data_IF_992470933114
#
_entry.id   IF_992470933114
#
_cell.length_a   1.000
_cell.length_b   1.000
_cell.length_c   1.000
_cell.angle_alpha   90.00
_cell.angle_beta   90.00
_cell.angle_gamma   90.00
#
_symmetry.space_group_name_H-M   'P 1'
#
loop_
_entity.id
_entity.type
_entity.pdbx_description
1 polymer ?
#
# COMPACT_ATOMS: atom_id res chain seq x y z
N UNK A 1 -52.25 21.30 -39.37
CA UNK A 1 -51.79 20.48 -40.00
C UNK A 1 -50.29 20.00 -39.22
N UNK A 2 -49.76 19.22 -38.35
CA UNK A 2 -48.32 18.96 -37.90
C UNK A 2 -47.27 19.60 -38.03
N UNK A 3 -46.82 19.72 -36.49
CA UNK A 3 -45.85 18.74 -36.28
C UNK A 3 -45.49 19.25 -34.58
N UNK A 4 -45.79 17.54 -34.23
CA UNK A 4 -44.91 17.69 -32.93
C UNK A 4 -43.19 17.39 -32.32
N UNK A 5 -43.18 18.09 -31.92
CA UNK A 5 -41.36 17.94 -31.33
C UNK A 5 -41.75 17.44 -29.42
N UNK A 6 -41.56 16.12 -29.66
CA UNK A 6 -41.46 15.54 -28.12
C UNK A 6 -40.21 16.26 -27.63
N UNK A 7 -40.17 16.41 -26.30
CA UNK A 7 -38.48 16.76 -25.11
C UNK A 7 -38.75 16.04 -24.21
N UNK A 8 -38.12 14.86 -24.68
CA UNK A 8 -37.91 13.74 -23.72
C UNK A 8 -36.87 14.29 -22.55
N UNK A 9 -37.70 14.06 -21.51
CA UNK A 9 -36.73 14.39 -20.52
C UNK A 9 -35.92 12.94 -20.04
N UNK A 10 -34.86 12.90 -20.27
CA UNK A 10 -33.74 12.01 -19.54
C UNK A 10 -33.21 12.48 -18.05
N UNK A 11 -34.05 11.61 -17.18
CA UNK A 11 -33.75 11.62 -15.74
C UNK A 11 -32.94 10.49 -15.48
N UNK A 12 -31.62 10.80 -15.05
CA UNK A 12 -30.39 10.11 -14.57
C UNK A 12 -30.63 9.68 -13.29
N UNK A 13 -30.81 8.23 -13.03
CA UNK A 13 -31.22 7.96 -12.08
C UNK A 13 -29.89 7.40 -11.37
N UNK A 14 -29.29 8.37 -10.41
CA UNK A 14 -28.37 7.94 -9.85
C UNK A 14 -28.49 7.72 -8.90
N UNK A 15 -27.95 5.53 -8.63
CA UNK A 15 -28.37 5.12 -7.44
C UNK A 15 -27.13 5.20 -6.51
N UNK A 16 -27.29 5.71 -5.92
CA UNK A 16 -26.24 6.26 -4.38
C UNK A 16 -27.11 4.98 -3.78
N UNK A 17 -25.81 4.06 -3.68
CA UNK A 17 -25.92 3.00 -2.64
C UNK A 17 -26.15 3.91 -1.07
N UNK A 18 -27.30 3.85 -0.53
CA UNK A 18 -28.14 4.46 0.32
C UNK A 18 -27.11 3.56 1.56
N UNK A 19 -26.39 3.56 2.61
CA UNK A 19 -26.02 2.92 3.62
C UNK A 19 -27.24 3.38 4.53
N UNK A 20 -27.95 2.26 4.74
CA UNK A 20 -29.26 2.35 5.34
C UNK A 20 -29.13 2.52 6.37
N UNK A 21 -29.86 3.42 6.86
CA UNK A 21 -29.52 4.18 8.49
C UNK A 21 -30.34 3.37 9.58
N UNK A 22 -29.54 2.94 10.52
CA UNK A 22 -30.01 2.26 11.78
C UNK A 22 -30.70 2.36 12.10
N UNK A 23 -31.60 1.35 12.25
CA UNK A 23 -33.00 1.40 12.79
C UNK A 23 -33.42 1.57 14.59
N UNK A 24 -34.25 2.36 14.78
CA UNK A 24 -34.00 2.52 16.29
C UNK A 24 -34.23 1.25 17.43
N UNK A 25 -34.47 -0.26 16.49
CA UNK A 25 -33.70 -1.17 17.61
C UNK A 25 -32.80 -1.81 17.21
N UNK A 26 -31.92 -1.53 16.47
CA UNK A 26 -30.11 -1.71 16.40
C UNK A 26 -29.93 -0.48 17.27
N UNK A 27 -30.27 0.43 17.43
CA UNK A 27 -29.62 1.55 18.26
C UNK A 27 -29.64 0.98 19.67
N UNK A 28 -30.77 1.16 20.23
CA UNK A 28 -31.38 0.43 21.29
C UNK A 28 -30.40 -0.94 22.01
N UNK A 29 -30.49 -1.87 20.78
CA UNK A 29 -29.66 -2.92 21.32
C UNK A 29 -27.69 -2.65 21.07
N UNK A 30 -27.74 -1.86 20.48
CA UNK A 30 -26.23 -1.21 21.05
C UNK A 30 -26.15 -0.63 22.06
N UNK A 31 -26.76 0.39 22.60
CA UNK A 31 -27.08 1.01 24.28
C UNK A 31 -26.88 0.43 25.05
N UNK A 32 -28.02 -0.86 24.75
CA UNK A 32 -28.19 -1.87 25.83
C UNK A 32 -26.99 -2.70 26.41
N UNK A 33 -26.13 -3.33 24.99
CA UNK A 33 -25.24 -3.75 25.28
C UNK A 33 -23.91 -3.45 25.87
N UNK A 34 -23.38 -1.63 25.67
CA UNK A 34 -22.79 -0.77 26.17
C UNK A 34 -23.21 -0.31 27.96
N UNK A 35 -24.44 -0.22 28.23
CA UNK A 35 -25.04 -0.14 29.32
C UNK A 35 -25.39 1.03 29.38
N UNK A 36 -25.28 2.18 28.59
CA UNK A 36 -26.16 3.24 28.18
C UNK A 36 -27.57 3.09 28.53
N UNK A 37 -28.38 2.28 28.09
CA UNK A 37 -29.84 2.08 27.77
C UNK A 37 -30.34 1.51 29.71
N UNK A 38 -30.87 2.49 30.13
CA UNK A 38 -31.19 1.97 31.54
C UNK A 38 -32.51 0.52 31.99
N UNK A 39 -33.61 1.02 30.73
CA UNK A 39 -34.75 -0.03 31.05
C UNK A 39 -35.14 -0.54 29.48
N UNK A 40 -35.57 -1.80 29.75
CA UNK A 40 -36.57 -2.69 28.47
C UNK A 40 -35.06 -3.47 27.34
N UNK A 41 -33.92 -3.42 28.46
CA UNK A 41 -32.91 -4.22 27.38
C UNK A 41 -33.26 -5.63 27.49
N UNK A 42 -33.86 -6.22 27.79
CA UNK A 42 -34.60 -7.75 28.02
C UNK A 42 -36.15 -7.74 27.64
N UNK A 43 -36.79 -6.61 27.11
CA UNK A 43 -37.85 -7.37 26.64
C UNK A 43 -38.27 -6.44 25.12
N UNK A 44 -39.32 -7.22 24.60
CA UNK A 44 -39.68 -6.66 23.26
C UNK A 44 -40.28 -5.13 22.83
N UNK A 45 -40.26 -4.28 24.03
CA UNK A 45 -40.72 -3.01 24.49
C UNK A 45 -39.42 -2.12 24.00
N UNK A 46 -39.61 -1.14 22.99
CA UNK A 46 -38.85 -0.01 22.98
C UNK A 46 -38.47 0.98 23.96
N UNK A 47 -37.33 1.32 24.40
CA UNK A 47 -37.53 2.79 25.41
C UNK A 47 -38.33 3.59 25.63
N UNK A 48 -38.51 4.02 26.11
CA UNK A 48 -39.35 6.39 25.90
C UNK A 48 -38.04 6.68 25.01
N UNK A 49 -38.71 7.78 24.23
CA UNK A 49 -37.88 8.35 23.42
C UNK A 49 -37.16 9.64 24.19
N UNK A 50 -37.51 9.49 25.47
CA UNK A 50 -37.03 10.68 26.62
C UNK A 50 -35.61 9.63 26.93
N UNK A 51 -35.69 8.57 27.51
CA UNK A 51 -34.56 7.78 28.02
C UNK A 51 -34.09 7.31 26.70
N UNK A 52 -34.25 7.46 25.78
CA UNK A 52 -33.58 6.66 24.36
C UNK A 52 -32.51 7.89 23.97
N UNK A 53 -33.21 9.29 23.90
CA UNK A 53 -32.70 10.70 23.56
C UNK A 53 -31.38 10.73 24.70
N UNK A 54 -31.37 10.52 26.11
CA UNK A 54 -30.33 10.41 27.23
C UNK A 54 -29.32 9.68 26.71
N UNK A 55 -29.56 8.49 26.53
CA UNK A 55 -28.67 7.03 26.34
C UNK A 55 -28.07 7.46 25.41
N UNK A 56 -28.44 8.30 24.10
CA UNK A 56 -27.33 8.33 22.76
C UNK A 56 -26.50 9.62 23.72
N UNK A 57 -27.11 10.70 24.19
CA UNK A 57 -26.42 12.05 24.33
C UNK A 57 -25.10 11.57 25.56
N UNK A 58 -25.29 10.51 25.96
CA UNK A 58 -24.17 10.13 27.78
C UNK A 58 -23.06 9.10 26.32
N UNK A 59 -23.69 8.39 25.76
CA UNK A 59 -23.00 7.56 24.46
C UNK A 59 -22.15 8.87 23.80
N UNK A 60 -22.58 9.33 22.80
CA UNK A 60 -22.09 10.26 22.72
C UNK A 60 -20.89 11.37 23.31
N UNK A 61 -20.81 11.78 24.55
CA UNK A 61 -20.25 12.15 25.20
C UNK A 61 -19.02 11.19 25.73
N UNK A 62 -19.38 10.14 25.71
CA UNK A 62 -18.49 9.07 26.44
C UNK A 62 -17.24 8.94 25.29
N UNK A 63 -17.95 8.74 24.19
CA UNK A 63 -17.42 8.48 22.46
C UNK A 63 -16.50 9.58 21.43
N UNK A 64 -16.61 11.02 22.89
CA UNK A 64 -16.32 11.97 22.54
C UNK A 64 -16.57 12.36 20.92
N UNK A 65 -17.86 12.44 20.44
CA UNK A 65 -18.77 12.52 19.70
C UNK A 65 -19.50 14.17 19.61
N UNK A 66 -20.17 14.61 18.96
CA UNK A 66 -20.74 16.20 18.76
C UNK A 66 -22.55 15.72 20.12
N UNK A 67 -22.60 16.16 20.90
CA UNK A 67 -23.85 15.79 21.62
C UNK A 67 -25.08 16.35 21.49
N UNK A 68 -25.34 15.41 20.10
CA UNK A 68 -26.61 15.93 19.72
C UNK A 68 -28.26 15.37 20.38
N UNK A 69 -27.93 13.86 20.79
CA UNK A 69 -28.90 13.53 21.47
C UNK A 69 -29.48 12.67 19.97
N UNK A 70 -29.32 12.48 18.87
CA UNK A 70 -29.24 11.91 17.67
C UNK A 70 -28.32 11.51 17.20
N UNK A 71 -28.58 10.34 16.16
CA UNK A 71 -27.61 9.00 15.75
C UNK A 71 -27.53 9.61 14.68
N UNK A 72 -26.55 10.21 13.80
CA UNK A 72 -26.14 11.08 12.29
C UNK A 72 -24.90 9.76 11.57
N UNK A 73 -24.45 10.24 10.87
CA UNK A 73 -23.98 9.18 9.66
C UNK A 73 -22.52 8.62 10.48
N UNK A 74 -21.70 10.13 11.52
CA UNK A 74 -20.62 10.10 12.21
C UNK A 74 -20.95 8.98 13.12
N UNK A 75 -21.75 9.12 14.30
CA UNK A 75 -22.10 8.59 14.98
C UNK A 75 -22.35 6.75 14.77
N UNK A 76 -23.23 6.36 13.62
CA UNK A 76 -23.10 5.00 12.96
C UNK A 76 -21.32 4.57 12.39
N UNK A 77 -20.99 5.14 12.11
CA UNK A 77 -18.91 4.53 12.24
C UNK A 77 -18.83 4.40 13.17
N UNK A 78 -19.23 4.77 14.03
CA UNK A 78 -18.18 4.99 15.56
C UNK A 78 -18.90 3.57 16.09
N UNK A 79 -20.55 3.25 15.94
CA UNK A 79 -21.03 2.21 16.09
C UNK A 79 -20.72 1.02 15.83
N UNK A 80 -20.03 1.33 14.33
CA UNK A 80 -19.69 -0.06 13.51
C UNK A 80 -18.17 -0.36 14.12
N UNK A 81 -17.54 0.65 14.68
CA UNK A 81 -16.02 0.14 15.17
C UNK A 81 -16.35 -1.20 16.36
N UNK A 82 -15.33 -2.10 15.95
CA UNK A 82 -15.46 -3.70 16.46
C UNK A 82 -14.44 -2.83 18.09
N UNK A 83 -14.83 -3.17 19.15
CA UNK A 83 -14.88 -2.79 20.56
C UNK A 83 -15.00 -3.95 21.68
N UNK A 84 -14.29 -3.44 22.80
CA UNK A 84 -14.33 -4.24 23.98
C UNK A 84 -15.89 -4.78 24.07
N UNK A 85 -16.31 -6.03 24.93
CA UNK A 85 -17.53 -6.17 24.56
C UNK A 85 -18.51 -5.93 26.23
N UNK A 86 -17.78 -5.37 26.80
CA UNK A 86 -17.32 -4.85 28.17
C UNK A 86 -18.35 -3.67 28.32
N UNK A 87 -19.34 -3.30 29.27
CA UNK A 87 -20.26 -2.10 28.84
C UNK A 87 -19.43 -1.08 29.64
N UNK A 88 -19.44 0.11 28.74
CA UNK A 88 -18.86 1.45 29.25
C UNK A 88 -19.27 2.25 30.75
N UNK A 89 -20.81 1.97 31.67
CA UNK A 89 -21.53 2.33 32.21
C UNK A 89 -21.42 1.24 33.75
N UNK A 90 -20.65 1.23 33.97
CA UNK A 90 -20.71 0.07 35.08
C UNK A 90 -21.93 0.36 36.31
N UNK A 91 -21.81 1.62 36.52
CA UNK A 91 -22.69 2.69 37.65
C UNK A 91 -23.90 2.50 37.28
N UNK A 92 -25.21 2.18 36.91
CA UNK A 92 -26.49 2.59 36.55
C UNK A 92 -27.27 3.51 37.49
N UNK A 93 -27.22 3.33 38.65
CA UNK A 93 -27.38 4.78 39.70
C UNK A 93 -26.81 6.52 39.13
N UNK A 94 -25.97 6.22 38.16
CA UNK A 94 -25.03 7.47 38.17
C UNK A 94 -24.95 8.04 37.24
N UNK A 95 -25.78 6.96 35.97
CA UNK A 95 -26.64 8.00 34.80
C UNK A 95 -27.32 8.65 34.60
N UNK A 96 -27.89 9.03 35.41
CA UNK A 96 -28.49 10.47 35.54
C UNK A 96 -28.02 11.60 36.02
N UNK A 97 -27.33 11.39 36.53
CA UNK A 97 -26.62 13.17 36.75
C UNK A 97 -25.76 13.88 36.03
N UNK A 98 -26.84 14.93 35.34
CA UNK A 98 -26.19 16.05 34.64
C UNK A 98 -24.47 16.52 35.13
N UNK A 99 -24.46 16.45 36.40
CA UNK A 99 -23.36 17.01 36.97
C UNK A 99 -22.37 16.55 37.24
N UNK A 100 -22.60 15.00 36.90
CA UNK A 100 -21.26 14.15 36.71
C UNK A 100 -20.32 13.89 35.44
N UNK A 101 -19.68 14.01 35.50
CA UNK A 101 -18.47 14.17 34.69
C UNK A 101 -18.12 12.84 34.11
N UNK A 102 -17.91 12.17 33.04
CA UNK A 102 -17.47 11.09 33.44
C UNK A 102 -16.24 10.65 33.90
N UNK A 103 -16.22 10.35 34.75
CA UNK A 103 -15.04 9.30 35.13
C UNK A 103 -14.49 8.93 34.83
N UNK A 104 -13.24 9.72 34.63
CA UNK A 104 -11.64 9.51 33.49
C UNK A 104 -11.36 8.29 33.64
N UNK A 105 -11.37 7.52 34.38
CA UNK A 105 -11.01 5.88 34.47
C UNK A 105 -11.87 5.55 35.87
N UNK A 106 -12.49 4.35 36.14
CA UNK A 106 -13.02 3.49 36.92
C UNK A 106 -12.07 2.72 37.14
N UNK A 107 -12.05 3.28 38.28
CA UNK A 107 -11.28 3.04 39.56
C UNK A 107 -11.77 1.48 40.17
N UNK A 108 -12.67 0.84 39.32
CA UNK A 108 -13.15 -0.59 39.59
C UNK A 108 -12.29 -1.36 40.65
N UNK A 109 -12.93 -2.57 41.09
CA UNK A 109 -12.29 -3.45 42.11
C UNK A 109 -10.84 -3.51 42.41
N UNK A 110 -10.19 -2.83 43.34
CA UNK A 110 -8.57 -3.60 43.04
C UNK A 110 -8.67 -4.85 43.35
N UNK A 111 -7.52 -5.36 42.88
CA UNK A 111 -7.15 -6.80 43.81
C UNK A 111 -6.51 -7.19 44.53
N UNK A 112 -7.01 -7.44 45.50
CA UNK A 112 -5.89 -8.02 47.18
C UNK A 112 -4.94 -7.64 47.13
N UNK A 113 -3.83 -8.76 46.43
CA UNK A 113 -2.92 -9.04 46.36
C UNK A 113 -2.01 -8.30 44.76
N UNK A 114 -0.93 -8.26 44.86
CA UNK A 114 -0.41 -7.37 43.53
C UNK A 114 0.38 -8.15 42.63
N UNK A 115 0.59 -9.99 43.23
CA UNK A 115 1.16 -10.84 42.91
C UNK A 115 0.09 -11.62 42.26
N UNK A 116 -0.54 -11.49 40.69
CA UNK A 116 -1.51 -12.29 40.12
C UNK A 116 -0.65 -13.36 39.38
N UNK A 117 -1.72 -14.56 39.60
CA UNK A 117 -1.45 -15.92 38.67
C UNK A 117 -2.51 -15.94 37.46
N UNK A 118 -2.26 -16.02 36.23
CA UNK A 118 -3.51 -16.43 34.97
C UNK A 118 -2.86 -17.73 34.27
N UNK A 119 -4.21 -17.97 33.90
CA UNK A 119 -4.14 -19.24 33.19
C UNK A 119 -4.60 -18.97 31.65
N UNK A 120 -4.26 -19.25 30.19
CA UNK A 120 -5.06 -19.18 29.14
C UNK A 120 -5.89 -20.42 28.94
N UNK A 121 -7.12 -20.16 29.03
CA UNK A 121 -8.15 -20.86 29.15
C UNK A 121 -8.08 -21.10 27.51
N UNK A 122 -8.74 -20.28 26.89
CA UNK A 122 -8.78 -19.92 25.27
C UNK A 122 -8.67 -19.43 24.91
N UNK A 123 -7.71 -19.26 23.50
CA UNK A 123 -7.20 -18.25 22.74
C UNK A 123 -8.27 -17.72 21.92
N UNK A 124 -8.55 -16.36 21.60
CA UNK A 124 -9.26 -15.66 20.78
C UNK A 124 -9.21 -16.15 19.78
N UNK A 125 -10.25 -16.05 18.38
CA UNK A 125 -9.70 -16.01 17.15
C UNK A 125 -9.15 -15.31 16.39
N UNK A 126 -7.96 -15.34 16.16
CA UNK A 126 -7.71 -14.16 15.01
C UNK A 126 -8.45 -13.78 14.23
N UNK A 127 -8.78 -12.09 14.48
CA UNK A 127 -9.63 -11.37 13.67
C UNK A 127 -8.54 -11.91 12.20
N UNK A 128 -9.86 -11.99 11.24
CA UNK A 128 -9.09 -11.61 9.81
C UNK A 128 -8.14 -10.41 9.39
N UNK A 129 -6.64 -10.89 9.94
CA UNK A 129 -6.34 -9.79 9.37
C UNK A 129 -6.43 -9.68 7.88
N UNK A 130 -6.31 -7.96 7.47
CA UNK A 130 -6.85 -7.35 6.47
C UNK A 130 -5.81 -8.32 5.44
N UNK A 131 -6.44 -9.28 4.42
CA UNK A 131 -5.36 -10.20 3.60
C UNK A 131 -4.67 -8.55 2.78
N UNK A 132 -3.40 -9.20 3.29
CA UNK A 132 -2.67 -8.08 2.48
C UNK A 132 -2.18 -8.24 1.48
N UNK A 133 -3.04 -8.08 0.39
CA UNK A 133 -2.85 -9.26 -0.88
C UNK A 133 -1.55 -9.52 -1.34
N UNK A 134 -1.48 -10.67 -1.83
CA UNK A 134 -0.25 -11.77 -2.04
C UNK A 134 1.18 -10.42 -2.97
N UNK A 135 0.43 -9.80 -3.10
CA UNK A 135 1.08 -8.94 -4.51
C UNK A 135 2.27 -8.00 -3.65
N UNK A 136 2.03 -7.40 -2.35
CA UNK A 136 2.35 -6.74 -0.94
C UNK A 136 3.05 -7.37 -0.89
N UNK A 137 4.06 -8.63 -1.19
CA UNK A 137 5.06 -9.47 -0.53
C UNK A 137 5.65 -9.70 -1.88
N UNK A 138 6.63 -9.19 -2.39
CA UNK A 138 6.71 -9.91 -4.29
C UNK A 138 8.00 -10.06 -4.17
N UNK A 139 8.75 -11.04 -4.97
CA UNK A 139 10.02 -10.69 -5.35
C UNK A 139 10.36 -9.95 -6.84
N UNK A 140 11.06 -8.98 -6.24
CA UNK A 140 11.01 -8.07 -7.94
C UNK A 140 12.45 -8.80 -8.38
N UNK A 141 12.19 -9.05 -9.84
CA UNK A 141 12.94 -9.33 -10.82
C UNK A 141 13.74 -8.26 -11.48
N UNK A 142 13.08 -7.22 -11.80
CA UNK A 142 13.98 -5.98 -12.39
C UNK A 142 12.46 -5.23 -12.13
N UNK A 143 13.22 -3.42 -12.18
CA UNK A 143 12.39 -2.55 -12.25
C UNK A 143 13.04 -1.31 -13.47
N UNK A 144 11.89 -0.74 -13.87
CA UNK A 144 12.66 0.80 -15.14
C UNK A 144 11.39 1.42 -14.67
N UNK A 145 12.19 3.18 -14.65
CA UNK A 145 11.07 3.92 -14.90
C UNK A 145 11.40 4.30 -16.41
N UNK A 146 9.67 4.69 -16.58
CA UNK A 146 9.94 5.44 -18.36
C UNK A 146 9.50 6.30 -18.26
N UNK A 147 10.00 7.34 -19.61
CA UNK A 147 9.86 8.72 -19.50
C UNK A 147 8.63 9.37 -19.22
N UNK A 148 7.68 8.87 -18.85
CA UNK A 148 6.23 9.63 -18.28
C UNK A 148 6.20 9.13 -16.77
N UNK A 149 7.49 9.08 -16.42
CA UNK A 149 7.10 8.85 -15.02
C UNK A 149 7.07 7.80 -14.42
N UNK A 150 6.31 6.58 -15.03
CA UNK A 150 5.74 5.15 -14.20
C UNK A 150 7.24 4.20 -14.16
N UNK A 151 6.71 4.05 -13.24
CA UNK A 151 7.60 2.61 -12.57
C UNK A 151 6.70 1.37 -13.31
N UNK A 152 7.76 0.49 -13.37
CA UNK A 152 7.16 -0.89 -13.74
C UNK A 152 8.39 -1.67 -13.00
N UNK A 153 7.88 -2.33 -12.24
CA UNK A 153 8.30 -3.34 -11.65
C UNK A 153 8.02 -4.90 -11.81
N UNK A 154 8.89 -5.71 -12.52
CA UNK A 154 8.72 -6.80 -12.73
C UNK A 154 8.97 -7.60 -11.15
N UNK A 155 7.79 -8.93 -11.33
CA UNK A 155 7.69 -9.58 -10.34
C UNK A 155 8.22 -11.52 -10.88
N UNK A 156 8.25 -11.97 -10.10
CA UNK A 156 7.99 -13.75 -10.37
C UNK A 156 7.15 -13.73 -11.01
N UNK A 157 7.02 -14.78 -11.25
CA UNK A 157 5.18 -15.39 -12.19
C UNK A 157 5.08 -14.49 -13.86
N UNK A 158 5.94 -13.65 -13.93
CA UNK A 158 5.63 -13.21 -15.52
C UNK A 158 4.73 -12.02 -15.30
N UNK A 159 4.85 -11.13 -14.11
CA UNK A 159 4.09 -9.85 -14.21
C UNK A 159 4.74 -8.84 -13.48
N UNK A 160 4.07 -7.92 -13.85
CA UNK A 160 4.42 -6.41 -14.13
C UNK A 160 3.53 -5.23 -13.35
N UNK A 161 4.13 -4.69 -12.13
CA UNK A 161 3.34 -3.49 -11.41
C UNK A 161 3.11 -2.43 -12.24
N UNK A 162 2.36 -1.53 -12.47
CA UNK A 162 2.46 -0.12 -13.21
C UNK A 162 2.30 1.18 -11.48
N UNK A 163 3.24 1.56 -11.47
CA UNK A 163 3.11 2.80 -10.51
C UNK A 163 3.32 3.94 -11.15
N UNK A 164 2.37 4.59 -10.88
CA UNK A 164 2.45 6.37 -11.06
C UNK A 164 2.69 6.85 -10.36
N UNK A 165 2.96 8.76 -10.50
CA UNK A 165 3.17 9.30 -9.51
C UNK A 165 1.57 9.37 -8.36
N UNK A 166 0.37 8.71 -9.30
CA UNK A 166 -1.14 9.13 -8.44
C UNK A 166 -0.78 8.01 -7.65
N UNK A 167 -0.56 6.68 -8.25
CA UNK A 167 -0.13 5.55 -6.85
C UNK A 167 -0.38 4.29 -7.84
N UNK A 168 -0.47 2.78 -7.15
CA UNK A 168 -0.32 1.95 -7.60
C UNK A 168 -1.49 1.51 -9.08
N UNK A 169 -1.36 1.52 -9.52
CA UNK A 169 -2.35 1.22 -11.16
C UNK A 169 -3.00 -0.18 -11.20
N UNK A 170 -2.27 -1.34 -11.56
CA UNK A 170 -2.46 -2.29 -12.02
C UNK A 170 -1.40 -3.35 -11.78
N UNK A 171 -1.52 -4.94 -11.85
CA UNK A 171 -0.47 -6.22 -11.74
C UNK A 171 -1.09 -6.66 -12.84
N UNK A 172 -0.50 -6.52 -14.23
CA UNK A 172 -0.91 -7.39 -15.57
C UNK A 172 0.58 -8.18 -15.99
N UNK A 173 0.15 -9.46 -17.29
CA UNK A 173 0.93 -9.81 -17.59
C UNK A 173 1.96 -9.10 -18.22
N UNK A 174 3.29 -9.92 -18.10
CA UNK A 174 4.37 -8.90 -18.68
C UNK A 174 4.25 -9.00 -20.10
N UNK A 175 3.63 -10.09 -21.14
CA UNK A 175 3.39 -10.47 -22.30
C UNK A 175 2.42 -9.30 -22.99
N UNK A 176 1.20 -8.86 -21.50
CA UNK A 176 0.24 -7.88 -22.49
C UNK A 176 0.97 -6.34 -22.44
N UNK A 177 2.28 -5.81 -21.92
CA UNK A 177 2.29 -4.92 -22.24
C UNK A 177 3.47 -4.97 -22.95
N UNK A 178 4.61 -5.87 -22.71
CA UNK A 178 6.18 -5.60 -23.25
C UNK A 178 5.57 -6.97 -24.04
N UNK A 179 5.21 -6.99 -25.38
CA UNK A 179 5.12 -8.51 -26.79
C UNK A 179 6.10 -8.60 -26.81
N UNK A 180 6.84 -9.93 -26.68
CA UNK A 180 8.26 -10.27 -27.49
C UNK A 180 8.92 -10.36 -26.18
N UNK A 181 9.32 -9.82 -24.91
CA UNK A 181 9.88 -9.95 -24.29
C UNK A 181 9.98 -11.09 -23.06
N UNK A 182 11.29 -11.27 -23.13
CA UNK A 182 11.70 -12.80 -22.18
C UNK A 182 10.10 -12.76 -21.39
N UNK A 183 9.79 -14.23 -20.71
CA UNK A 183 8.89 -14.28 -20.06
C UNK A 183 9.86 -13.81 -18.56
N UNK A 184 10.94 -14.16 -18.01
CA UNK A 184 11.82 -13.66 -17.46
C UNK A 184 12.78 -13.04 -17.47
N UNK A 185 13.09 -12.10 -16.87
CA UNK A 185 14.47 -11.05 -16.81
C UNK A 185 15.58 -11.52 -15.61
N UNK A 186 16.73 -11.07 -16.35
CA UNK A 186 18.08 -11.08 -15.15
C UNK A 186 17.76 -9.70 -14.56
N UNK A 187 17.59 -8.58 -15.54
CA UNK A 187 17.68 -7.33 -14.87
C UNK A 187 17.11 -6.48 -16.42
N UNK A 188 16.56 -5.02 -16.17
CA UNK A 188 16.21 -4.37 -16.96
C UNK A 188 16.60 -3.27 -16.22
N UNK A 189 16.92 -1.76 -17.36
CA UNK A 189 17.16 -0.49 -17.21
C UNK A 189 16.21 0.74 -17.91
N UNK A 190 15.98 1.49 -18.12
CA UNK A 190 15.26 2.30 -19.16
C UNK A 190 16.33 3.52 -19.12
N UNK A 191 16.42 4.64 -20.45
CA UNK A 191 17.05 5.92 -20.94
C UNK A 191 15.76 6.58 -21.09
N UNK A 192 15.00 7.42 -20.11
CA UNK A 192 13.97 7.84 -20.13
C UNK A 192 14.13 9.02 -21.07
N UNK A 193 15.26 9.82 -21.78
CA UNK A 193 15.56 10.50 -22.23
C UNK A 193 15.26 10.28 -23.98
N UNK A 194 15.03 9.24 -24.09
CA UNK A 194 15.22 7.94 -25.36
C UNK A 194 13.89 7.90 -25.57
N UNK A 195 13.06 7.44 -24.39
CA UNK A 195 11.81 6.42 -24.31
C UNK A 195 11.97 5.06 -24.68
N UNK A 196 13.36 4.92 -24.50
CA UNK A 196 13.87 3.25 -24.29
C UNK A 196 13.78 2.63 -23.15
N UNK A 197 13.65 1.35 -23.22
CA UNK A 197 13.46 0.60 -22.14
C UNK A 197 14.30 -1.17 -22.70
N UNK A 198 14.84 -1.39 -21.93
CA UNK A 198 15.85 -2.49 -22.26
C UNK A 198 15.73 -3.65 -21.23
N UNK A 199 15.49 -4.93 -21.87
CA UNK A 199 15.31 -6.13 -20.84
C UNK A 199 16.73 -6.94 -21.37
N UNK A 200 17.46 -7.49 -20.18
CA UNK A 200 18.41 -8.47 -20.40
C UNK A 200 18.22 -10.01 -20.04
N UNK A 201 18.05 -11.00 -20.76
CA UNK A 201 18.52 -12.38 -20.14
C UNK A 201 19.31 -13.10 -20.41
N UNK A 202 20.54 -13.47 -19.74
CA UNK A 202 21.67 -14.03 -20.06
C UNK A 202 22.61 -12.83 -20.87
N UNK A 203 23.20 -13.27 -21.99
CA UNK A 203 23.75 -11.97 -23.07
C UNK A 203 22.66 -11.93 -24.20
N UNK A 204 21.65 -11.84 -23.67
CA UNK A 204 20.20 -11.59 -24.95
C UNK A 204 20.09 -10.63 -24.18
N UNK A 205 20.01 -9.39 -25.38
CA UNK A 205 19.24 -7.75 -24.89
C UNK A 205 18.25 -7.27 -25.94
N UNK A 206 16.61 -7.10 -25.12
CA UNK A 206 15.69 -6.78 -26.12
C UNK A 206 16.00 -5.28 -25.79
N UNK A 207 15.18 -4.48 -26.52
CA UNK A 207 15.07 -3.21 -26.63
C UNK A 207 13.37 -3.05 -26.83
N UNK A 208 12.73 -2.50 -26.25
CA UNK A 208 11.27 -1.64 -26.32
C UNK A 208 11.73 -0.02 -26.25
N UNK A 209 11.34 0.64 -27.14
CA UNK A 209 11.09 1.84 -27.63
C UNK A 209 9.49 2.30 -27.73
N UNK A 210 9.33 2.61 -27.09
CA UNK A 210 7.55 2.51 -26.85
C UNK A 210 7.31 3.58 -27.73
N UNK A 211 8.14 4.79 -28.03
CA UNK A 211 7.27 6.06 -28.76
C UNK A 211 7.56 5.22 -30.79
N UNK A 212 8.24 4.63 -31.18
CA UNK A 212 8.40 4.16 -31.90
C UNK A 212 7.64 2.40 -32.43
N UNK A 213 7.13 1.95 -31.31
CA UNK A 213 6.97 0.64 -31.37
C UNK A 213 6.16 0.32 -30.45
N UNK A 214 4.82 0.91 -30.34
CA UNK A 214 4.27 1.05 -28.85
C UNK A 214 3.60 -0.56 -28.40
N UNK A 215 4.19 -1.79 -29.47
CA UNK A 215 2.97 -2.51 -29.38
C UNK A 215 4.09 -3.91 -29.54
N UNK A 216 5.50 -3.59 -28.93
CA UNK A 216 6.19 -4.85 -29.02
C UNK A 216 7.31 -4.33 -28.95
N UNK A 217 8.60 -5.78 -28.15
CA UNK A 217 10.35 -5.23 -28.19
C UNK A 217 11.25 -6.03 -29.11
N UNK A 218 12.05 -5.50 -29.74
CA UNK A 218 13.16 -5.74 -30.31
C UNK A 218 14.29 -6.56 -30.07
N UNK A 219 14.34 -7.93 -30.25
CA UNK A 219 15.73 -8.47 -29.94
C UNK A 219 16.99 -7.77 -30.84
N UNK A 220 17.90 -7.02 -29.84
CA UNK A 220 19.19 -6.19 -30.82
C UNK A 220 20.04 -6.69 -30.36
N UNK A 221 20.95 -7.50 -30.86
CA UNK A 221 21.86 -8.53 -30.58
C UNK A 221 23.15 -6.94 -30.15
N UNK A 222 23.02 -6.81 -28.78
CA UNK A 222 24.30 -5.93 -28.03
C UNK A 222 23.90 -6.10 -26.16
N UNK A 223 23.86 -7.20 -25.88
CA UNK A 223 23.89 -7.72 -24.87
C UNK A 223 25.58 -7.23 -24.44
N UNK A 224 25.88 -7.94 -23.01
CA UNK A 224 27.15 -8.04 -22.55
C UNK A 224 27.83 -9.28 -23.26
N UNK A 225 28.79 -8.84 -24.57
CA UNK A 225 29.75 -9.71 -25.04
C UNK A 225 30.24 -10.41 -24.05
N UNK A 226 31.02 -10.11 -23.19
CA UNK A 226 31.99 -11.10 -22.32
C UNK A 226 31.32 -10.47 -20.76
N UNK A 227 30.52 -11.64 -19.95
CA UNK A 227 30.35 -11.05 -18.60
C UNK A 227 30.85 -12.14 -17.96
N UNK A 228 31.44 -12.28 -16.54
CA UNK A 228 31.50 -12.95 -15.42
C UNK A 228 30.70 -14.08 -15.02
N UNK A 229 29.37 -12.82 -15.23
CA UNK A 229 28.50 -13.39 -13.99
C UNK A 229 27.11 -13.07 -14.82
N UNK A 230 25.61 -13.58 -14.21
CA UNK A 230 24.47 -13.52 -14.74
C UNK A 230 24.35 -11.65 -13.82
N UNK A 231 24.32 -10.94 -15.18
CA UNK A 231 23.46 -9.64 -14.52
C UNK A 231 21.85 -9.55 -13.11
N UNK A 232 22.28 -8.82 -12.58
CA UNK A 232 20.49 -8.65 -11.75
C UNK A 232 19.82 -7.20 -11.72
N UNK A 233 21.16 -6.67 -12.12
CA UNK A 233 20.48 -4.67 -12.23
C UNK A 233 21.12 -4.20 -12.94
N UNK A 234 20.51 -3.06 -13.91
CA UNK A 234 21.39 -2.19 -14.51
C UNK A 234 20.47 -0.63 -14.37
N UNK A 235 21.70 0.11 -14.30
CA UNK A 235 21.43 1.57 -14.43
C UNK A 235 22.19 2.60 -15.06
N UNK A 236 21.42 3.22 -16.05
CA UNK A 236 22.25 4.18 -16.79
C UNK A 236 22.90 5.01 -16.12
N UNK A 237 24.42 5.18 -16.62
CA UNK A 237 25.26 6.14 -16.01
C UNK A 237 24.76 8.17 -15.78
N UNK A 238 24.39 7.84 -16.89
CA UNK A 238 24.02 9.43 -17.39
C UNK A 238 22.41 9.80 -17.82
N UNK A 239 21.87 10.89 -18.05
CA UNK A 239 20.34 10.93 -18.81
C UNK A 239 20.82 10.66 -20.41
N UNK A 240 22.26 10.91 -21.18
CA UNK A 240 22.39 10.66 -22.58
C UNK A 240 22.55 9.26 -22.67
N UNK A 241 22.79 8.18 -21.87
CA UNK A 241 23.06 7.19 -21.74
C UNK A 241 24.34 6.27 -22.65
N UNK A 242 25.38 6.92 -22.30
CA UNK A 242 26.63 6.76 -22.84
C UNK A 242 27.11 5.12 -22.60
N UNK A 243 27.23 5.02 -21.46
CA UNK A 243 27.64 3.78 -20.21
C UNK A 243 26.34 3.29 -19.28
N UNK A 244 26.43 2.43 -19.17
CA UNK A 244 25.60 1.37 -17.85
C UNK A 244 26.51 0.96 -16.96
N UNK A 245 25.91 1.14 -15.69
CA UNK A 245 26.28 0.26 -14.48
C UNK A 245 25.44 -1.32 -14.69
N UNK A 246 25.75 -2.07 -14.87
CA UNK A 246 25.24 -3.89 -14.73
C UNK A 246 26.04 -4.47 -13.11
N UNK A 247 25.31 -4.64 -12.44
CA UNK A 247 25.29 -5.54 -11.22
C UNK A 247 24.94 -7.04 -10.98
N UNK A 248 25.94 -7.69 -10.56
CA UNK A 248 25.81 -8.56 -10.12
C UNK A 248 26.74 -9.64 -9.06
N UNK A 249 26.22 -10.59 -8.02
CA UNK A 249 27.08 -10.75 -6.81
C UNK A 249 27.96 -10.10 -6.14
N UNK A 250 27.40 -9.22 -6.04
CA UNK A 250 28.03 -7.67 -4.99
C UNK A 250 29.20 -6.55 -5.84
N UNK A 251 29.41 -7.27 -7.74
CA UNK A 251 30.04 -6.23 -8.15
C UNK A 251 29.32 -5.75 -8.72
N UNK A 252 29.92 -4.22 -9.46
CA UNK A 252 29.06 -3.96 -10.68
C UNK A 252 30.04 -3.47 -11.47
N UNK A 253 29.95 -3.55 -12.54
CA UNK A 253 30.80 -3.51 -13.97
C UNK A 253 29.99 -2.50 -14.84
N UNK A 254 30.83 -1.05 -15.70
CA UNK A 254 30.57 -0.49 -17.02
C UNK A 254 30.50 -0.86 -17.69
N UNK A 255 29.54 -0.77 -18.70
CA UNK A 255 29.33 -1.15 -20.23
C UNK A 255 28.99 -0.43 -20.74
N UNK A 256 29.66 -0.35 -21.46
CA UNK A 256 28.65 0.74 -23.02
C UNK A 256 27.63 0.08 -23.85
N UNK A 257 27.07 1.27 -24.58
CA UNK A 257 25.63 0.60 -25.21
C UNK A 257 25.59 0.18 -26.73
N UNK A 258 27.27 -0.44 -27.25
CA UNK A 258 27.39 -1.42 -27.97
C UNK A 258 27.26 -3.06 -27.31
N UNK A 259 27.53 -3.22 -25.80
CA UNK A 259 27.49 -4.29 -25.06
C UNK A 259 28.89 -4.75 -24.90
N UNK A 260 29.98 -3.57 -25.13
CA UNK A 260 31.24 -3.89 -24.75
C UNK A 260 31.09 -3.42 -23.02
N UNK A 261 31.95 -4.09 -22.37
CA UNK A 261 32.42 -3.82 -20.72
C UNK A 261 33.67 -3.27 -21.02
N UNK A 262 33.39 -2.07 -19.97
CA UNK A 262 35.09 -1.41 -20.05
C UNK A 262 35.56 -2.19 -18.68
N UNK A 263 37.19 -2.52 -19.39
CA UNK A 263 37.70 -2.96 -18.89
C UNK A 263 38.84 -2.45 -17.77
N UNK A 264 38.61 -3.25 -16.17
CA UNK A 264 39.01 -2.73 -15.06
C UNK A 264 38.19 -1.92 -14.73
N UNK A 265 37.00 -2.26 -15.04
CA UNK A 265 35.94 -0.86 -14.40
C UNK A 265 35.12 -1.40 -13.42
N UNK A 266 35.38 -3.10 -12.70
CA UNK A 266 35.07 -3.46 -11.72
C UNK A 266 35.10 -2.92 -10.59
N UNK A 267 34.19 -2.82 -9.26
CA UNK A 267 34.39 -2.79 -8.65
C UNK A 267 33.37 -3.21 -7.64
N UNK A 268 33.31 -3.67 -6.09
CA UNK A 268 32.31 -3.70 -5.50
C UNK A 268 31.06 -2.93 -5.25
N UNK A 269 29.97 -3.24 -4.85
CA UNK A 269 29.12 -2.44 -4.19
C UNK A 269 28.93 -1.80 -3.39
N UNK A 270 29.68 -2.06 -2.04
CA UNK A 270 30.01 -1.67 -0.79
C UNK A 270 30.79 -0.96 -1.12
N UNK A 271 31.34 -1.00 -2.43
CA UNK A 271 32.94 0.77 -2.63
C UNK A 271 32.42 1.37 -3.15
N UNK A 272 31.15 1.42 -4.10
CA UNK A 272 30.91 2.81 -4.38
C UNK A 272 29.86 3.38 -4.38
N UNK A 273 28.37 2.24 -3.78
CA UNK A 273 27.47 2.41 -3.18
C UNK A 273 27.32 2.08 -1.49
N UNK A 274 27.73 3.03 -0.23
CA UNK A 274 27.93 2.92 0.77
C UNK A 274 26.03 2.79 1.52
N UNK A 275 26.04 1.55 2.13
CA UNK A 275 24.80 1.53 2.84
C UNK A 275 23.86 0.41 1.96
N UNK A 276 24.09 0.14 0.82
CA UNK A 276 23.47 -0.48 0.03
C UNK A 276 24.12 -2.24 -0.05
N UNK A 277 22.76 -2.78 0.21
CA UNK A 277 23.03 -4.47 0.26
C UNK A 277 24.54 -5.11 -1.11
N UNK A 278 25.07 -6.00 -1.11
CA UNK A 278 25.63 -6.50 -2.26
C UNK A 278 25.01 -6.98 -3.08
N UNK A 279 23.97 -8.14 -2.62
CA UNK A 279 23.17 -8.87 -3.26
C UNK A 279 21.91 -8.39 -3.55
N UNK A 280 21.80 -7.30 -4.59
CA UNK A 280 20.43 -6.41 -4.87
C UNK A 280 19.86 -7.54 -6.35
N UNK A 281 18.58 -7.02 -6.27
CA UNK A 281 17.63 -8.04 -7.21
C UNK A 281 17.48 -6.96 -7.97
N UNK A 282 17.21 -5.71 -7.86
CA UNK A 282 17.10 -4.53 -9.35
C UNK A 282 17.34 -3.43 -8.50
N UNK A 283 17.78 -2.53 -9.47
CA UNK A 283 17.57 -0.65 -9.46
C UNK A 283 16.82 -0.56 -10.31
N UNK A 284 16.73 1.24 -10.07
CA UNK A 284 15.98 2.17 -10.73
C UNK A 284 16.90 3.30 -10.18
N UNK A 285 17.27 4.04 -11.39
CA UNK A 285 17.48 5.48 -11.99
C UNK A 285 16.18 6.25 -11.47
N UNK A 286 15.97 7.19 -10.72
CA UNK A 286 14.64 8.20 -10.24
C UNK A 286 15.09 9.11 -10.93
N UNK A 287 16.49 10.06 -10.92
CA UNK A 287 16.51 11.39 -11.43
C UNK A 287 18.19 11.04 -11.30
N UNK A 288 18.55 12.31 -11.51
CA UNK A 288 20.01 12.50 -11.84
C UNK A 288 20.58 12.54 -10.50
N UNK A 289 20.37 12.61 -9.38
CA UNK A 289 20.47 12.30 -7.75
C UNK A 289 20.26 11.04 -7.20
N UNK A 290 18.93 10.40 -7.33
CA UNK A 290 18.47 9.79 -6.85
C UNK A 290 18.63 8.31 -7.61
N UNK A 291 18.88 7.21 -7.01
CA UNK A 291 18.71 5.80 -7.26
C UNK A 291 18.21 4.67 -5.97
N UNK A 292 17.03 3.94 -6.71
CA UNK A 292 16.12 2.92 -6.02
C UNK A 292 17.25 1.58 -6.11
N UNK A 293 17.43 0.99 -4.77
CA UNK A 293 18.07 -0.31 -5.13
C UNK A 293 17.01 -1.22 -4.32
N UNK A 294 16.52 -2.19 -4.71
CA UNK A 294 15.98 -4.04 -4.15
C UNK A 294 16.16 -4.64 -3.89
N UNK A 295 16.49 -4.98 -3.17
CA UNK A 295 16.59 -6.98 -2.55
C UNK A 295 15.61 -7.66 -1.35
N UNK A 296 15.38 -8.22 -1.96
CA UNK A 296 13.69 -8.82 -2.12
C UNK A 296 12.66 -7.74 -2.13
N UNK A 297 11.75 -7.84 -0.88
CA UNK A 297 10.74 -7.01 -0.89
C UNK A 297 10.98 -5.58 0.10
N UNK A 298 12.33 -5.20 -0.01
CA UNK A 298 12.65 -4.18 0.68
C UNK A 298 13.73 -3.29 -0.39
N UNK A 299 13.37 -2.01 -0.36
CA UNK A 299 14.38 -0.82 -1.23
C UNK A 299 15.20 0.02 -0.36
N UNK A 300 16.00 0.42 -0.81
CA UNK A 300 17.12 1.23 -0.28
C UNK A 300 17.38 2.59 -1.45
N UNK A 301 16.53 4.08 -1.15
CA UNK A 301 16.89 5.05 -1.72
C UNK A 301 18.20 6.05 -1.45
N UNK A 302 18.96 5.64 -2.32
CA UNK A 302 20.13 6.28 -2.44
C UNK A 302 20.92 8.12 -3.16
N UNK A 303 21.61 8.26 -2.49
CA UNK A 303 21.19 10.11 -2.71
C UNK A 303 23.25 9.65 -3.48
N UNK A 304 23.00 10.03 -5.18
CA UNK A 304 24.42 10.01 -5.36
C UNK A 304 25.17 11.04 -4.90
N UNK A 305 24.74 11.88 -5.04
CA UNK A 305 26.04 13.46 -4.22
C UNK A 305 26.59 13.13 -2.88
N UNK A 306 25.39 12.61 -1.81
CA UNK A 306 25.90 12.38 -0.79
C UNK A 306 26.49 11.27 -0.33
N UNK A 307 26.46 10.44 -1.60
CA UNK A 307 26.71 9.01 -1.59
C UNK A 307 26.94 8.10 -0.33
N UNK A 308 25.28 8.12 -0.05
CA UNK A 308 24.38 7.43 0.84
C UNK A 308 23.49 7.29 0.55
N UNK A 309 22.90 6.13 1.39
CA UNK A 309 22.04 5.60 1.65
C UNK A 309 20.77 6.85 2.59
N UNK A 310 19.79 7.31 2.03
CA UNK A 310 19.02 8.30 2.70
C UNK A 310 17.75 7.67 3.02
N UNK A 311 16.70 6.60 3.13
CA UNK A 311 15.97 6.13 3.05
C UNK A 311 15.63 4.71 2.94
N UNK A 312 15.38 3.66 3.41
CA UNK A 312 14.65 2.59 3.36
C UNK A 312 13.95 1.78 4.10
N UNK A 313 13.39 0.90 3.56
CA UNK A 313 11.50 0.53 4.13
C UNK A 313 11.12 -0.95 3.14
N UNK A 314 10.26 -1.24 3.22
CA UNK A 314 9.38 -2.68 2.69
C UNK A 314 8.88 -1.92 1.42
N UNK A 315 8.74 -2.28 0.01
CA UNK A 315 8.12 -2.17 -1.00
C UNK A 315 6.68 -1.81 -1.35
N UNK A 316 6.71 -2.55 -0.61
CA UNK A 316 4.41 -2.53 -0.78
C UNK A 316 4.25 -1.31 0.14
N UNK A 317 4.36 -0.99 1.08
CA UNK A 317 3.84 0.10 1.50
C UNK A 317 4.14 1.26 0.70
N UNK A 318 5.42 1.54 0.62
CA UNK A 318 6.39 2.70 0.13
C UNK A 318 5.71 3.15 -1.13
N UNK A 319 5.58 2.12 -2.06
CA UNK A 319 5.10 1.81 -3.71
C UNK A 319 3.89 1.92 -3.80
N UNK A 320 2.94 0.57 -3.08
CA UNK A 320 1.89 0.39 -3.06
C UNK A 320 0.60 1.28 -2.52
N UNK A 321 1.11 2.52 -2.46
CA UNK A 321 0.08 3.56 -1.96
C UNK A 321 -1.39 3.03 -1.30
N UNK A 322 -1.71 2.72 0.00
CA UNK A 322 -2.81 2.32 0.48
C UNK A 322 -3.40 1.28 0.29
N UNK A 323 -2.56 0.55 -1.03
CA UNK A 323 -2.86 -1.12 -0.86
C UNK A 323 -2.56 -2.05 0.07
N UNK A 324 -1.26 -1.56 0.66
CA UNK A 324 -0.40 -2.52 1.23
C UNK A 324 -0.15 -1.99 2.69
N UNK A 325 -0.88 -0.85 3.43
CA UNK A 325 -0.86 -0.36 4.46
C UNK A 325 -0.04 0.65 4.76
N UNK A 326 0.24 1.27 5.18
CA UNK A 326 0.99 2.36 5.60
C UNK A 326 2.48 2.46 6.14
N UNK A 327 3.25 3.19 5.50
CA UNK A 327 4.73 2.32 5.57
C UNK A 327 4.88 2.80 7.08
N UNK A 328 5.89 2.00 7.73
CA UNK A 328 6.32 2.52 9.10
C UNK A 328 6.81 4.08 8.97
N UNK A 329 6.21 4.25 10.15
CA UNK A 329 6.46 5.91 10.44
C UNK A 329 8.25 6.02 11.43
#
# INVERSE_FOLDING_TARGET
MNSAMIFGLLTLVVLYSVSGEKTTEQIETYLCKYGYLIENCNTNRLASEENRIYAIKWWQMFSNLEVTGDIGPADEEVMDKRRCACEDVMQKDEVMNPELQPQQFNLGPKWRKTALTWKITKFTRPTPRPEIPEFCNVQIQAAVRDFDGTLFVFTQGNYVMRITETGFLDRIRTNNLFRRAPWSMDAAYSIPSLGRTYFMRGQRLWEFDRMRNPMGTILVQGGPRTMPERPRAVIATSASGNDVEVFGSGILWRMKMNGEVIVGSHRYISSQYSGVPSMIDAAVRWDSRTVYFFKGNRYYRYDTSRRTVIGEGDFGPAFLKGECGDAPR
#
